data_IF_299091416868
#
_entry.id   IF_299091416868
#
_cell.length_a   1.000
_cell.length_b   1.000
_cell.length_c   1.000
_cell.angle_alpha   90.00
_cell.angle_beta   90.00
_cell.angle_gamma   90.00
#
_symmetry.space_group_name_H-M   'P 1'
#
loop_
_entity.id
_entity.type
_entity.pdbx_description
1 polymer ?
#
# COMPACT_ATOMS: atom_id res chain seq x y z
N UNK A 1 16.42 4.43 -22.13
CA UNK A 1 16.36 4.67 -21.73
C UNK A 1 15.43 4.20 -21.23
N UNK A 2 15.00 4.11 -21.11
CA UNK A 2 13.28 3.89 -20.45
C UNK A 2 13.06 4.15 -19.40
N UNK A 3 13.71 4.05 -19.35
CA UNK A 3 13.83 4.28 -18.55
C UNK A 3 12.20 4.29 -17.78
N UNK A 4 12.26 5.40 -17.01
CA UNK A 4 11.47 5.82 -16.43
C UNK A 4 10.30 5.33 -16.06
N UNK A 5 10.00 4.29 -17.07
CA UNK A 5 8.82 4.05 -16.68
C UNK A 5 8.41 2.75 -15.48
N UNK A 6 9.15 2.22 -15.05
CA UNK A 6 9.26 1.60 -14.35
C UNK A 6 9.14 1.99 -13.30
N UNK A 7 10.13 3.05 -12.83
CA UNK A 7 10.05 3.93 -11.49
C UNK A 7 8.83 3.86 -10.94
N UNK A 8 7.83 4.28 -11.74
CA UNK A 8 6.40 4.42 -11.71
C UNK A 8 5.97 3.50 -10.34
N UNK A 9 5.96 2.00 -11.36
CA UNK A 9 5.97 1.05 -10.06
C UNK A 9 6.42 0.26 -9.00
N UNK A 10 7.89 1.06 -9.15
CA UNK A 10 8.40 0.76 -7.56
C UNK A 10 8.19 1.78 -6.81
N UNK A 11 7.91 3.30 -7.42
CA UNK A 11 7.37 3.88 -6.03
C UNK A 11 6.42 3.21 -5.67
N UNK A 12 5.17 2.54 -6.26
CA UNK A 12 4.10 2.12 -5.54
C UNK A 12 4.51 0.93 -4.84
N UNK A 13 4.89 0.22 -5.38
CA UNK A 13 5.30 -1.08 -4.29
C UNK A 13 6.36 -0.61 -3.37
N UNK A 14 6.78 0.32 -2.93
CA UNK A 14 7.83 1.17 -2.11
C UNK A 14 6.55 1.77 -0.89
N UNK A 15 5.51 2.16 -1.16
CA UNK A 15 4.75 2.74 -0.08
C UNK A 15 4.01 1.36 0.37
N UNK A 16 4.01 0.24 -1.08
CA UNK A 16 3.32 -0.80 -0.18
C UNK A 16 3.87 -1.28 0.88
N UNK A 17 4.89 -1.35 0.49
CA UNK A 17 6.12 -2.13 1.59
C UNK A 17 6.20 -0.83 2.91
N UNK A 18 5.97 0.01 2.62
CA UNK A 18 6.36 1.25 3.43
C UNK A 18 4.75 0.52 4.64
N UNK A 19 3.82 0.55 3.97
CA UNK A 19 2.35 0.52 4.47
C UNK A 19 2.42 -1.14 5.71
N UNK A 20 3.55 -1.84 4.85
CA UNK A 20 2.60 -3.08 5.27
C UNK A 20 3.82 -3.28 7.22
N UNK A 21 5.09 -2.16 6.57
CA UNK A 21 6.17 -2.30 8.15
C UNK A 21 5.04 -1.46 8.85
N UNK A 22 4.67 -0.21 8.48
CA UNK A 22 4.19 0.23 9.82
C UNK A 22 2.90 -0.87 10.47
N UNK A 23 2.62 -1.29 9.41
CA UNK A 23 1.12 -2.54 9.99
C UNK A 23 1.67 -3.01 11.10
N UNK A 24 2.81 -3.56 11.12
CA UNK A 24 4.05 -4.64 11.60
C UNK A 24 4.44 -4.23 12.34
N UNK A 25 4.82 -2.67 12.78
CA UNK A 25 4.64 -1.88 14.11
C UNK A 25 3.70 -1.70 15.06
N UNK A 26 2.83 -1.56 14.36
CA UNK A 26 1.35 -1.54 15.26
C UNK A 26 0.74 -0.14 14.88
N UNK A 27 1.42 0.67 13.91
CA UNK A 27 1.12 2.16 13.80
C UNK A 27 -0.03 1.96 12.49
N UNK A 28 -1.15 1.28 13.13
CA UNK A 28 -2.06 1.01 12.09
C UNK A 28 -2.99 2.59 11.25
N UNK A 29 -2.73 3.79 12.06
CA UNK A 29 -3.17 4.66 11.38
C UNK A 29 -2.67 5.02 10.00
N UNK A 30 -0.87 4.93 10.14
CA UNK A 30 0.14 5.43 9.15
C UNK A 30 -0.23 4.52 8.09
N UNK A 31 -0.28 3.46 8.58
CA UNK A 31 -0.48 2.02 7.62
C UNK A 31 -1.66 2.55 6.97
N UNK A 32 -2.63 2.96 7.34
CA UNK A 32 -4.23 2.85 6.67
C UNK A 32 -4.34 4.35 5.86
N UNK A 33 -3.41 5.20 6.48
CA UNK A 33 -3.18 6.46 5.44
C UNK A 33 -2.40 5.96 3.98
N UNK A 34 -1.22 5.54 4.10
CA UNK A 34 -0.73 4.93 3.10
C UNK A 34 -1.36 4.25 1.95
N UNK A 35 -2.22 3.24 2.77
CA UNK A 35 -3.01 1.97 1.64
C UNK A 35 -4.00 3.10 0.88
N UNK A 36 -4.45 3.87 1.75
CA UNK A 36 -6.01 4.55 1.25
C UNK A 36 -5.08 5.55 0.28
N UNK A 37 -4.32 6.35 0.22
CA UNK A 37 -3.72 7.00 -0.90
C UNK A 37 -3.36 6.57 -1.78
N UNK A 38 -2.58 5.02 -1.67
CA UNK A 38 -2.30 4.41 -2.45
C UNK A 38 -3.59 3.93 -3.72
N UNK A 39 -4.09 3.78 -2.86
CA UNK A 39 -5.46 2.68 -3.71
C UNK A 39 -6.17 4.05 -4.49
N UNK A 40 -6.00 5.45 -4.16
CA UNK A 40 -6.21 6.29 -4.64
C UNK A 40 -5.72 6.98 -5.79
N UNK A 41 -4.38 6.57 -5.84
CA UNK A 41 -3.54 7.15 -6.88
C UNK A 41 -2.96 5.88 -7.75
N UNK A 42 -2.61 4.44 -7.88
CA UNK A 42 -2.36 3.64 -8.51
C UNK A 42 -3.43 3.13 -9.77
N UNK A 43 -2.80 3.04 -10.63
CA UNK A 43 -3.31 2.27 -11.52
C UNK A 43 -3.19 1.35 -11.84
N UNK A 44 -2.62 0.41 -10.99
CA UNK A 44 -2.45 -0.74 -10.75
C UNK A 44 -2.91 -2.04 -10.21
N UNK A 45 -3.70 -2.46 -10.64
CA UNK A 45 -5.14 -3.52 -10.25
C UNK A 45 -4.24 -4.55 -9.33
N UNK A 46 -3.20 -5.03 -9.78
CA UNK A 46 -2.25 -5.90 -8.58
C UNK A 46 -2.18 -4.47 -6.94
N UNK A 47 -1.74 -3.90 -7.46
CA UNK A 47 -1.24 -2.82 -6.16
C UNK A 47 -2.77 -2.46 -5.15
N UNK A 48 -3.69 -2.15 -6.28
CA UNK A 48 -5.08 -2.11 -5.68
C UNK A 48 -5.50 -3.22 -4.63
N UNK A 49 -5.38 -4.55 -5.31
CA UNK A 49 -5.85 -5.60 -4.40
C UNK A 49 -5.03 -6.03 -3.41
N UNK A 50 -3.52 -5.82 -3.32
CA UNK A 50 -2.50 -5.98 -2.19
C UNK A 50 -3.59 -5.14 -0.92
N UNK A 51 -3.64 -3.60 -1.40
CA UNK A 51 -3.58 -2.46 -0.44
C UNK A 51 -5.12 -3.39 0.27
N UNK A 52 -6.06 -3.32 -0.64
CA UNK A 52 -7.76 -3.82 -0.40
C UNK A 52 -7.38 -5.19 0.76
N UNK A 53 -6.27 -6.28 0.30
CA UNK A 53 -6.14 -7.52 1.24
C UNK A 53 -5.41 -6.62 2.31
N UNK A 54 -4.77 -5.68 2.52
CA UNK A 54 -3.91 -5.42 4.04
C UNK A 54 -5.76 -4.46 4.38
N UNK A 55 -6.46 -3.30 3.96
CA UNK A 55 -7.18 -3.15 4.88
C UNK A 55 -8.26 -4.20 5.49
N UNK A 56 -8.46 -5.43 5.14
CA UNK A 56 -9.34 -6.24 5.06
C UNK A 56 -8.83 -6.24 7.02
N UNK A 57 -7.17 -6.70 6.50
CA UNK A 57 -6.67 -7.18 8.02
C UNK A 57 -7.16 -6.31 9.24
N UNK A 58 -7.36 -5.41 8.64
CA UNK A 58 -7.55 -4.30 9.46
C UNK A 58 -8.59 -4.20 10.37
N UNK A 59 -9.82 -4.69 9.42
CA UNK A 59 -11.08 -4.87 10.41
C UNK A 59 -10.50 -5.82 11.25
N UNK A 60 -10.11 -7.10 11.18
CA UNK A 60 -9.94 -8.26 11.60
C UNK A 60 -9.22 -7.40 13.31
N UNK A 61 -7.99 -6.73 13.15
CA UNK A 61 -7.36 -6.73 13.64
C UNK A 61 -8.01 -5.11 15.01
N UNK A 62 -8.72 -4.84 14.36
CA UNK A 62 -9.35 -3.61 15.22
C UNK A 62 -10.52 -4.23 15.93
N UNK A 63 -10.83 -5.34 15.42
CA UNK A 63 -12.56 -6.24 16.12
C UNK A 63 -11.50 -6.85 18.00
#
# INVERSE_FOLDING_TARGET
MPKGLSITNNEEEQQLDLAVTYFEMGDLENSKSILDELMKSTHSDKIKNDAKTFLDKFSEKLD
#
